data_IF_737035526923
#
_entry.id   IF_737035526923
#
_cell.length_a   1.000
_cell.length_b   1.000
_cell.length_c   1.000
_cell.angle_alpha   90.00
_cell.angle_beta   90.00
_cell.angle_gamma   90.00
#
_symmetry.space_group_name_H-M   'P 1'
#
loop_
_entity.id
_entity.type
_entity.pdbx_description
1 polymer ?
#
# COMPACT_ATOMS: atom_id res chain seq x y z
N UNK A 1 -17.37 22.21 16.86
CA UNK A 1 -15.96 22.24 15.67
C UNK A 1 -15.66 20.79 15.30
N UNK A 2 -16.10 20.27 14.50
CA UNK A 2 -15.84 19.02 14.17
C UNK A 2 -14.54 19.41 13.38
N UNK A 3 -13.39 18.86 13.90
CA UNK A 3 -12.08 18.61 12.68
C UNK A 3 -12.46 17.67 12.47
N UNK A 4 -12.90 17.80 10.74
CA UNK A 4 -12.68 16.51 9.77
C UNK A 4 -11.39 16.00 10.06
N UNK A 5 -11.34 15.11 10.46
CA UNK A 5 -9.64 14.32 10.50
C UNK A 5 -10.04 13.61 8.83
N UNK A 6 -9.68 14.30 8.12
CA UNK A 6 -9.44 13.96 6.70
C UNK A 6 -8.36 13.38 6.73
N UNK A 7 -7.63 12.58 6.94
CA UNK A 7 -6.29 12.03 6.78
C UNK A 7 -6.31 10.94 5.75
N UNK A 8 -6.06 10.75 4.56
CA UNK A 8 -5.62 10.21 3.64
C UNK A 8 -5.98 9.12 3.89
N UNK A 9 -5.40 8.07 4.83
CA UNK A 9 -5.42 7.04 5.71
C UNK A 9 -7.27 6.76 5.90
N UNK A 10 -7.86 7.75 6.34
CA UNK A 10 -9.52 7.17 6.36
C UNK A 10 -10.31 6.66 5.17
N UNK A 11 -9.85 7.30 3.91
CA UNK A 11 -10.22 7.67 2.37
C UNK A 11 -9.57 6.53 1.24
N UNK A 12 -8.36 6.10 1.86
CA UNK A 12 -7.57 5.17 0.72
C UNK A 12 -7.81 3.74 0.97
N UNK A 13 -8.51 2.92 0.14
CA UNK A 13 -9.13 1.49 -0.49
C UNK A 13 -8.60 1.16 -1.20
N UNK A 14 -8.20 -0.12 -0.78
CA UNK A 14 -7.84 -1.63 -2.00
C UNK A 14 -8.82 -1.54 -3.46
N UNK A 15 -10.18 -1.48 -3.23
CA UNK A 15 -11.00 -1.45 -3.91
C UNK A 15 -10.77 -0.23 -5.25
N UNK A 16 -10.36 0.77 -4.78
CA UNK A 16 -9.96 2.07 -5.63
C UNK A 16 -9.21 1.78 -6.67
N UNK A 17 -8.35 0.60 -6.77
CA UNK A 17 -7.46 0.28 -7.40
C UNK A 17 -7.52 -0.98 -8.48
N UNK A 18 -7.13 -0.56 -10.38
CA UNK A 18 -7.47 -1.38 -10.75
C UNK A 18 -6.00 -2.58 -10.87
N UNK A 19 -5.90 -3.42 -10.51
CA UNK A 19 -4.74 -4.14 -10.93
C UNK A 19 -4.93 -5.46 -11.52
N UNK A 20 -3.87 -5.32 -12.15
CA UNK A 20 -3.52 -6.67 -13.04
C UNK A 20 -2.18 -7.17 -12.93
N UNK A 21 -1.70 -8.41 -12.60
CA UNK A 21 -0.77 -9.60 -12.51
C UNK A 21 -0.82 -9.91 -14.12
N UNK A 22 0.34 -9.57 -14.61
CA UNK A 22 0.44 -10.38 -16.18
C UNK A 22 -0.31 -10.08 -16.76
N UNK A 23 -0.86 -8.53 -16.98
CA UNK A 23 -2.23 -8.24 -17.82
C UNK A 23 -3.13 -9.09 -17.23
N UNK A 24 -3.37 -10.05 -16.58
CA UNK A 24 -5.38 -10.44 -15.98
C UNK A 24 -5.39 -9.42 -14.98
N UNK A 25 -6.19 -9.74 -15.35
CA UNK A 25 -6.86 -9.15 -13.78
C UNK A 25 -7.24 -9.94 -12.42
N UNK A 26 -6.45 -9.33 -11.43
CA UNK A 26 -6.36 -9.69 -10.13
C UNK A 26 -7.14 -8.47 -8.70
N UNK A 27 -6.68 -9.19 -7.24
CA UNK A 27 -7.50 -8.59 -6.62
C UNK A 27 -5.91 -8.39 -5.98
N UNK A 28 -6.21 -7.32 -4.66
CA UNK A 28 -5.07 -7.04 -3.75
C UNK A 28 -4.49 -8.26 -2.99
N UNK A 29 -5.24 -9.43 -2.65
CA UNK A 29 -5.33 -10.31 -2.09
C UNK A 29 -4.47 -11.27 -3.14
N UNK A 30 -4.23 -11.13 -4.46
CA UNK A 30 -3.50 -11.99 -5.10
C UNK A 30 -2.17 -11.50 -5.23
N UNK A 31 -2.46 -9.98 -5.42
CA UNK A 31 -0.86 -9.03 -5.51
C UNK A 31 -0.08 -9.50 -4.03
N UNK A 32 -0.79 -9.38 -2.90
CA UNK A 32 -0.25 -9.60 -1.63
C UNK A 32 -0.63 -11.14 -0.87
N UNK A 33 -0.44 -12.04 -1.40
CA UNK A 33 -0.67 -13.09 -0.76
C UNK A 33 -0.38 -13.45 0.88
N UNK A 34 -1.09 -14.05 1.39
CA UNK A 34 -1.19 -14.21 2.55
C UNK A 34 -0.90 -12.88 3.46
N UNK A 35 -1.09 -11.91 3.19
CA UNK A 35 -0.86 -10.26 4.06
C UNK A 35 -1.74 -10.66 5.17
N UNK A 36 -1.07 -10.19 6.25
CA UNK A 36 -0.88 -10.28 7.68
C UNK A 36 -0.50 -9.32 8.33
N UNK A 37 -0.75 -8.72 9.66
CA UNK A 37 -0.48 -7.38 10.42
C UNK A 37 0.94 -7.12 11.02
N UNK A 38 1.66 -8.42 10.71
CA UNK A 38 3.16 -8.51 11.08
C UNK A 38 3.65 -8.10 10.04
N UNK A 39 3.32 -7.85 8.53
CA UNK A 39 3.99 -7.78 7.38
C UNK A 39 4.45 -6.34 6.81
N UNK A 40 5.34 -6.84 6.04
CA UNK A 40 6.32 -5.01 5.88
C UNK A 40 6.22 -5.20 4.44
N UNK A 41 6.33 -3.94 4.06
CA UNK A 41 6.03 -3.80 2.47
C UNK A 41 7.81 -3.15 2.01
N UNK A 42 8.54 -3.99 0.93
CA UNK A 42 9.70 -3.82 0.32
C UNK A 42 9.77 -3.57 -1.34
N UNK A 43 10.56 -2.82 -1.85
CA UNK A 43 10.30 -2.79 -3.37
C UNK A 43 11.55 -2.17 -3.55
N UNK A 44 12.14 -2.86 -4.70
CA UNK A 44 13.25 -2.94 -5.31
C UNK A 44 13.29 -1.81 -6.71
N UNK A 45 13.69 -0.88 -7.02
CA UNK A 45 14.02 -0.45 -7.76
C UNK A 45 15.50 -0.55 -8.70
N UNK A 46 15.07 -1.23 -9.73
CA UNK A 46 15.99 -1.66 -10.56
C UNK A 46 16.01 -0.64 -11.94
N UNK A 47 15.23 0.12 -12.15
CA UNK A 47 15.19 0.86 -13.25
C UNK A 47 15.22 2.30 -13.42
N UNK A 48 15.95 3.29 -14.45
CA UNK A 48 15.58 4.49 -13.80
C UNK A 48 13.78 4.95 -13.99
N UNK A 49 13.55 6.07 -13.15
CA UNK A 49 12.63 6.60 -13.04
C UNK A 49 11.43 5.23 -12.19
N UNK A 50 11.91 4.23 -12.09
CA UNK A 50 10.96 3.20 -11.85
C UNK A 50 10.12 3.18 -10.26
N UNK A 51 10.96 4.37 -9.71
CA UNK A 51 10.54 4.34 -8.19
C UNK A 51 8.89 5.15 -8.55
N UNK A 52 8.84 6.14 -9.73
CA UNK A 52 7.38 7.13 -10.18
C UNK A 52 6.43 6.13 -10.55
N UNK A 53 7.10 4.48 -11.30
CA UNK A 53 5.77 3.80 -11.59
C UNK A 53 5.19 2.95 -10.31
N UNK A 54 6.01 2.59 -9.53
CA UNK A 54 6.23 1.58 -8.34
C UNK A 54 5.16 2.71 -7.17
N UNK A 55 4.52 4.18 -7.14
CA UNK A 55 3.52 4.78 -6.75
C UNK A 55 2.65 4.24 -6.56
N UNK A 56 1.83 3.59 -7.37
CA UNK A 56 0.36 3.01 -7.09
C UNK A 56 0.58 1.52 -6.43
N UNK A 57 1.39 0.70 -6.93
CA UNK A 57 1.96 -0.47 -5.47
C UNK A 57 2.04 -0.29 -3.85
N UNK A 58 2.76 0.97 -4.01
CA UNK A 58 3.27 1.73 -3.13
C UNK A 58 1.60 2.19 -2.08
N UNK A 59 0.55 2.28 -2.81
CA UNK A 59 -0.30 2.82 -2.19
C UNK A 59 -1.71 1.83 -1.97
N UNK A 60 -1.50 0.73 -2.75
CA UNK A 60 -2.03 -0.52 -2.48
C UNK A 60 -1.60 -1.27 -1.36
N UNK A 61 -0.32 -1.19 -0.98
CA UNK A 61 0.59 -1.80 0.06
C UNK A 61 -0.13 -1.23 1.46
N UNK A 62 -0.31 0.16 1.49
CA UNK A 62 -1.03 1.12 2.07
C UNK A 62 -2.01 0.37 2.65
N UNK A 63 -2.92 0.16 1.39
CA UNK A 63 -4.28 -0.19 1.83
C UNK A 63 -4.55 -1.51 2.41
N UNK A 64 -3.82 -2.33 2.15
CA UNK A 64 -3.41 -3.71 2.48
C UNK A 64 -2.97 -3.66 4.06
N UNK A 65 -1.86 -2.91 4.64
CA UNK A 65 -1.55 -2.83 5.78
C UNK A 65 -2.76 -1.69 6.74
N UNK A 66 -3.84 -1.21 6.06
CA UNK A 66 -5.00 -0.84 7.36
C UNK A 66 -5.78 -1.74 6.98
N UNK A 67 -6.11 -2.21 6.47
CA UNK A 67 -7.53 -3.14 5.74
C UNK A 67 -7.01 -4.76 6.51
N UNK A 68 -5.79 -4.95 7.14
CA UNK A 68 -5.93 -5.97 7.67
C UNK A 68 -5.80 -5.70 9.38
N UNK A 69 -5.87 -4.50 9.75
CA UNK A 69 -6.28 -4.06 11.41
C UNK A 69 -6.66 -2.60 11.23
N UNK A 70 -8.22 -2.53 11.11
CA UNK A 70 -8.78 -1.33 10.81
C UNK A 70 -8.62 -0.44 11.68
N UNK A 71 -8.93 -0.65 12.87
CA UNK A 71 -8.14 -0.15 13.98
C UNK A 71 -7.30 1.19 13.56
N UNK A 72 -6.19 1.03 13.22
CA UNK A 72 -5.32 1.79 12.61
C UNK A 72 -5.16 2.41 12.27
N UNK A 73 -6.85 2.71 11.73
CA UNK A 73 -7.31 4.01 11.09
C UNK A 73 -7.92 5.16 11.98
N UNK A 74 -8.37 4.66 12.85
CA UNK A 74 -8.87 5.57 14.17
C UNK A 74 -8.28 5.47 15.51
N UNK A 75 -8.14 4.47 16.05
CA UNK A 75 -7.21 4.38 17.38
C UNK A 75 -5.89 5.38 17.55
N UNK A 76 -4.93 5.17 16.81
CA UNK A 76 -3.93 5.62 16.59
C UNK A 76 -3.21 5.58 15.35
N UNK A 77 -2.60 6.60 15.09
CA UNK A 77 -1.41 6.86 14.00
C UNK A 77 -0.55 6.13 13.72
N UNK A 78 -0.88 4.95 13.21
CA UNK A 78 0.29 4.01 13.00
C UNK A 78 0.31 3.64 11.50
N UNK A 79 1.68 4.21 10.99
CA UNK A 79 1.80 4.17 9.51
C UNK A 79 2.41 3.04 9.44
N UNK A 80 2.50 2.04 7.96
CA UNK A 80 3.18 0.95 7.64
C UNK A 80 4.95 1.89 7.55
N UNK A 81 5.75 0.57 8.25
CA UNK A 81 7.01 0.82 7.32
C UNK A 81 7.32 0.30 6.15
N UNK A 82 8.02 1.14 5.13
CA UNK A 82 7.98 0.41 3.98
C UNK A 82 9.30 0.46 3.67
N UNK A 83 10.19 -0.04 2.84
CA UNK A 83 11.35 0.15 2.39
C UNK A 83 11.45 0.51 0.71
N UNK A 84 12.25 1.13 0.73
CA UNK A 84 12.54 0.81 -1.29
C UNK A 84 14.14 0.98 -1.19
N UNK A 85 14.39 -0.38 -2.11
CA UNK A 85 15.56 -0.47 -2.43
C UNK A 85 16.08 0.00 -3.84
N UNK A 86 17.06 1.01 -3.47
CA UNK A 86 17.38 1.30 -5.15
C UNK A 86 18.85 0.42 -5.43
N UNK A 87 18.34 -0.33 -6.53
CA UNK A 87 19.98 -1.16 -7.07
C UNK A 87 20.23 -0.77 -8.42
N UNK A 88 21.37 -0.87 -8.21
CA UNK A 88 22.18 0.05 -9.52
C UNK A 88 22.26 1.87 -9.23
N UNK A 89 22.64 2.55 -10.10
CA UNK A 89 22.65 3.65 -10.02
C UNK A 89 21.58 4.70 -10.39
#
# INVERSE_FOLDING_TARGET
>A
METLNMHVMALLKADMFDIAIERQKASARELFPDWNAHDRFGLVIDEPIGGLGATQLLQVAMAAYYDIKPSRRTSLRVYPEIYAFHVGR
#
